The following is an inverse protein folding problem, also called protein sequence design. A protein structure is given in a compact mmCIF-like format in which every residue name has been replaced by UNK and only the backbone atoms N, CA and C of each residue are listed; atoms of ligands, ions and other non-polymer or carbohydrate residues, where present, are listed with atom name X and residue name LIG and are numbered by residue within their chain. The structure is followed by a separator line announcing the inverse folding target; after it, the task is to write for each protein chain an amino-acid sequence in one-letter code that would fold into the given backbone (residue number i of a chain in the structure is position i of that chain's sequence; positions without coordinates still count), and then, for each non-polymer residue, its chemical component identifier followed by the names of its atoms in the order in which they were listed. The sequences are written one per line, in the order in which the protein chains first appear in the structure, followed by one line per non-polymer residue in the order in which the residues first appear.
data_IF_094471624402
#
_entry.id   IF_094471624402
#
_cell.length_a   1.000
_cell.length_b   1.000
_cell.length_c   1.000
_cell.angle_alpha   90.00
_cell.angle_beta   90.00
_cell.angle_gamma   90.00
#
_symmetry.space_group_name_H-M   'P 1'
#
loop_
_entity.id
_entity.type
_entity.pdbx_description
1 polymer ?
#
# COMPACT_ATOMS: atom_id res chain seq x y z
N UNK A 1 3.35 6.24 -8.08
CA UNK A 1 4.16 4.93 -8.29
C UNK A 1 5.22 4.93 -9.14
N UNK A 2 5.82 6.58 -9.71
CA UNK A 2 6.92 6.20 -10.58
C UNK A 2 8.23 6.18 -9.67
N UNK A 3 8.08 6.73 -8.32
CA UNK A 3 9.13 6.54 -7.33
C UNK A 3 10.01 5.30 -7.36
N UNK A 4 8.88 4.46 -7.09
CA UNK A 4 9.09 3.07 -6.46
C UNK A 4 10.05 2.38 -7.78
N UNK A 5 9.59 2.29 -8.62
CA UNK A 5 10.16 1.70 -10.49
C UNK A 5 10.65 2.77 -10.41
N UNK A 6 10.99 3.52 -10.49
CA UNK A 6 12.35 4.71 -10.70
C UNK A 6 13.49 3.91 -9.37
N UNK A 7 13.23 3.74 -8.55
CA UNK A 7 14.32 3.50 -7.41
C UNK A 7 14.54 1.78 -7.74
N UNK A 8 13.79 1.18 -7.61
CA UNK A 8 14.28 -0.49 -8.29
C UNK A 8 14.77 -0.46 -9.83
N UNK A 9 15.11 0.26 -10.55
CA UNK A 9 15.34 0.38 -11.59
C UNK A 9 16.87 1.23 -11.54
N UNK A 10 17.22 2.16 -10.26
CA UNK A 10 18.32 2.21 -10.27
C UNK A 10 19.28 1.63 -9.10
N UNK A 11 18.22 0.64 -8.37
CA UNK A 11 19.17 -0.34 -7.32
C UNK A 11 19.40 -1.21 -8.54
N UNK A 12 18.37 -1.62 -9.46
CA UNK A 12 19.11 -2.76 -10.24
C UNK A 12 20.33 -2.54 -11.40
N UNK A 13 20.64 -1.17 -11.39
CA UNK A 13 21.73 -0.70 -12.28
C UNK A 13 22.80 -0.43 -11.38
N UNK A 14 22.74 0.24 -9.92
CA UNK A 14 24.13 0.04 -8.86
C UNK A 14 24.36 -1.46 -8.92
N UNK A 15 23.42 -2.48 -8.58
CA UNK A 15 24.18 -4.09 -8.48
C UNK A 15 24.84 -4.63 -9.59
N UNK A 16 24.48 -4.10 -10.76
CA UNK A 16 25.03 -4.65 -12.05
C UNK A 16 26.53 -3.89 -12.22
N UNK A 17 26.14 -2.79 -11.78
CA UNK A 17 27.72 -1.86 -11.73
C UNK A 17 28.50 -2.68 -10.80
N UNK A 18 28.41 -3.01 -9.75
CA UNK A 18 29.16 -3.70 -8.12
C UNK A 18 29.82 -4.66 -8.82
N UNK A 19 28.58 -5.43 -9.85
CA UNK A 19 29.17 -6.97 -10.28
C UNK A 19 30.31 -6.87 -11.54
N UNK A 20 30.36 -5.99 -11.92
CA UNK A 20 31.17 -5.54 -13.06
C UNK A 20 32.77 -5.45 -12.24
N UNK A 21 32.68 -4.64 -11.52
CA UNK A 21 33.86 -4.62 -10.39
C UNK A 21 34.38 -5.61 -9.73
N UNK A 22 33.59 -6.57 -9.38
CA UNK A 22 33.81 -7.68 -8.59
C UNK A 22 34.29 -8.83 -9.58
N UNK A 23 34.35 -8.34 -10.67
CA UNK A 23 34.16 -9.44 -12.03
C UNK A 23 33.64 -10.97 -11.61
N UNK A 24 32.59 -10.90 -11.16
CA UNK A 24 31.65 -11.81 -10.58
C UNK A 24 30.72 -12.15 -12.41
N UNK A 25 30.61 -13.53 -12.26
CA UNK A 25 29.77 -13.99 -13.90
C UNK A 25 28.33 -14.11 -13.98
N UNK A 26 28.06 -14.08 -12.09
CA UNK A 26 26.58 -14.52 -12.32
C UNK A 26 25.67 -13.47 -11.48
N UNK A 27 24.62 -13.25 -12.16
CA UNK A 27 23.48 -12.56 -11.48
C UNK A 27 23.15 -12.89 -9.55
N UNK A 28 23.22 -12.33 -9.13
CA UNK A 28 22.67 -12.42 -7.77
C UNK A 28 20.99 -12.84 -7.81
N UNK A 29 20.78 -13.17 -6.51
CA UNK A 29 19.32 -13.45 -6.24
C UNK A 29 18.22 -12.12 -6.43
N UNK A 30 19.19 -11.00 -6.20
CA UNK A 30 18.14 -9.85 -5.73
C UNK A 30 18.05 -9.07 -7.34
N UNK A 31 19.32 -9.19 -8.48
CA UNK A 31 19.23 -8.79 -9.21
C UNK A 31 17.69 -9.60 -10.33
N UNK A 32 17.96 -10.78 -10.35
CA UNK A 32 16.66 -11.84 -10.72
C UNK A 32 15.14 -10.90 -10.12
N UNK A 33 15.06 -11.17 -9.08
CA UNK A 33 13.99 -10.56 -8.31
C UNK A 33 13.62 -8.92 -8.85
N UNK A 34 14.60 -8.17 -8.82
CA UNK A 34 14.49 -6.78 -9.60
C UNK A 34 13.94 -6.90 -11.25
N UNK A 35 14.63 -7.99 -11.60
CA UNK A 35 14.30 -7.85 -12.75
C UNK A 35 12.58 -8.54 -13.15
N UNK A 36 12.20 -9.68 -12.39
CA UNK A 36 11.37 -9.93 -12.31
C UNK A 36 10.27 -9.23 -11.80
N UNK A 37 10.26 -8.11 -11.23
CA UNK A 37 9.29 -7.07 -10.26
C UNK A 37 9.06 -6.25 -11.61
N UNK A 38 10.24 -5.83 -11.88
CA UNK A 38 10.39 -4.32 -13.13
C UNK A 38 9.96 -5.00 -14.33
N UNK A 39 9.79 -5.98 -14.73
CA UNK A 39 9.08 -7.33 -16.17
C UNK A 39 7.48 -7.40 -15.31
N UNK A 40 7.51 -7.81 -14.53
CA UNK A 40 5.71 -7.70 -14.34
C UNK A 40 4.61 -5.94 -14.94
N UNK A 41 3.80 -6.55 -15.65
CA UNK A 41 3.15 -5.81 -16.17
C UNK A 41 2.71 -4.81 -15.12
N UNK A 42 2.88 -3.18 -15.00
CA UNK A 42 1.70 -2.72 -13.81
C UNK A 42 0.49 -2.82 -14.60
N UNK A 43 -0.40 -3.19 -13.95
CA UNK A 43 -1.90 -3.49 -14.15
C UNK A 43 -2.41 -1.45 -14.19
N UNK A 44 -2.86 -1.53 -15.44
CA UNK A 44 -3.51 0.41 -15.59
C UNK A 44 -5.01 -0.58 -15.25
N UNK A 45 -5.69 0.59 -14.56
CA UNK A 45 -6.98 0.20 -14.17
C UNK A 45 -7.80 0.05 -15.71
N UNK A 46 -8.54 -0.75 -15.21
CA UNK A 46 -10.04 -1.26 -16.68
C UNK A 46 -10.90 -0.36 -16.74
N UNK A 47 -11.08 0.31 -15.50
CA UNK A 47 -12.39 1.47 -15.07
C UNK A 47 -11.96 1.97 -13.98
N UNK A 48 -12.79 3.26 -13.68
CA UNK A 48 -12.58 4.06 -12.31
C UNK A 48 -14.21 4.33 -12.09
N UNK A 49 -14.28 3.91 -10.52
CA UNK A 49 -15.35 4.36 -10.04
C UNK A 49 -15.05 5.98 -9.66
N UNK A 50 -16.48 6.71 -10.12
CA UNK A 50 -16.17 8.36 -9.69
C UNK A 50 -17.13 8.79 -8.77
N UNK A 51 -17.16 9.11 -8.35
CA UNK A 51 -18.02 9.41 -6.96
C UNK A 51 -18.21 10.62 -6.03
N UNK A 52 -19.07 11.48 -5.72
CA UNK A 52 -19.37 12.94 -4.98
C UNK A 52 -18.57 13.10 -3.90
N UNK A 53 -18.35 13.53 -3.16
CA UNK A 53 -17.83 13.95 -1.92
C UNK A 53 -18.70 13.48 -0.95
N UNK A 54 -19.62 13.74 -1.27
CA UNK A 54 -20.93 13.37 -0.03
C UNK A 54 -21.73 11.97 -0.21
N UNK A 55 -21.09 11.34 -1.19
CA UNK A 55 -20.92 10.08 -1.50
C UNK A 55 -22.96 9.28 -2.03
N UNK A 56 -23.50 10.13 -2.57
CA UNK A 56 -24.71 10.53 -2.64
C UNK A 56 -24.84 10.37 -4.10
N UNK A 57 -23.59 10.08 -5.12
CA UNK A 57 -23.64 9.55 -6.80
C UNK A 57 -22.29 9.02 -6.75
N UNK A 58 -22.61 7.91 -7.35
CA UNK A 58 -21.69 7.24 -8.70
C UNK A 58 -21.67 6.51 -9.97
N UNK A 59 -20.85 6.82 -10.01
CA UNK A 59 -20.72 6.16 -11.92
C UNK A 59 -19.35 5.22 -12.27
N UNK A 60 -19.60 4.54 -13.08
CA UNK A 60 -17.80 3.84 -13.51
C UNK A 60 -17.49 4.66 -14.71
N UNK A 61 -16.27 5.11 -15.66
CA UNK A 61 -16.17 6.02 -16.80
C UNK A 61 -14.77 5.19 -16.91
N UNK A 62 -14.85 5.01 -18.35
CA UNK A 62 -13.27 4.64 -18.69
C UNK A 62 -12.09 5.72 -18.33
N UNK A 63 -12.79 7.03 -18.61
CA UNK A 63 -11.90 8.28 -17.76
C UNK A 63 -12.33 8.66 -16.93
N UNK A 64 -11.63 9.07 -15.61
CA UNK A 64 -11.87 9.81 -14.31
C UNK A 64 -11.82 11.16 -14.65
N UNK A 65 -11.48 11.51 -15.38
CA UNK A 65 -10.79 13.63 -15.92
C UNK A 65 -12.10 13.69 -16.68
N UNK A 66 -12.60 13.08 -17.26
CA UNK A 66 -14.23 13.73 -17.27
C UNK A 66 -15.06 14.40 -16.27
N UNK A 67 -15.27 13.87 -15.36
CA UNK A 67 -15.07 14.31 -13.50
C UNK A 67 -14.20 15.36 -12.77
N UNK A 68 -14.11 16.37 -12.95
CA UNK A 68 -13.43 17.50 -12.18
C UNK A 68 -13.61 17.87 -10.30
N UNK A 69 -14.54 17.97 -10.45
CA UNK A 69 -15.54 17.83 -9.03
C UNK A 69 -15.38 16.68 -8.22
N UNK A 70 -15.18 15.62 -8.77
CA UNK A 70 -15.60 14.21 -8.29
C UNK A 70 -14.36 13.23 -8.04
N UNK A 71 -14.31 12.05 -6.67
CA UNK A 71 -13.12 11.58 -6.27
C UNK A 71 -13.24 10.81 -7.16
N UNK A 72 -12.20 9.76 -7.85
CA UNK A 72 -12.20 8.60 -8.38
C UNK A 72 -11.09 7.56 -7.82
N UNK A 73 -11.82 6.49 -7.97
CA UNK A 73 -11.27 5.12 -7.60
C UNK A 73 -10.55 4.12 -8.56
N UNK A 74 -9.86 3.73 -8.95
CA UNK A 74 -9.64 2.83 -9.95
C UNK A 74 -9.82 1.52 -9.26
N UNK A 75 -10.35 0.83 -10.66
CA UNK A 75 -10.98 -0.40 -10.55
C UNK A 75 -9.94 -1.17 -11.64
N UNK A 76 -9.48 -2.43 -11.26
CA UNK A 76 -8.69 -3.70 -12.01
C UNK A 76 -9.17 -4.70 -12.00
N UNK A 77 -8.67 -5.50 -12.92
CA UNK A 77 -9.56 -7.19 -13.31
C UNK A 77 -9.34 -8.06 -12.28
N UNK A 78 -7.35 -7.31 -12.08
CA UNK A 78 -7.23 -8.21 -10.64
C UNK A 78 -6.40 -7.22 -9.86
N UNK A 79 -7.47 -7.54 -8.64
CA UNK A 79 -7.27 -6.31 -7.53
C UNK A 79 -5.59 -6.54 -7.37
N UNK A 80 -4.65 -6.11 -7.12
CA UNK A 80 -3.44 -5.85 -6.19
C UNK A 80 -3.92 -6.84 -4.83
N UNK A 81 -2.88 -7.65 -4.99
CA UNK A 81 -2.60 -8.25 -3.42
C UNK A 81 -2.54 -7.37 -2.38
N UNK A 82 -3.25 -7.31 -1.66
CA UNK A 82 -3.08 -6.13 -0.32
C UNK A 82 -2.91 -6.98 0.92
N UNK A 83 -1.15 -6.71 1.06
CA UNK A 83 -0.98 -7.18 2.44
C UNK A 83 -1.83 -6.69 3.54
N UNK A 84 -2.00 -7.44 4.80
CA UNK A 84 -2.98 -6.90 6.08
C UNK A 84 -2.05 -5.49 6.13
N UNK A 85 -2.70 -4.07 6.58
CA UNK A 85 -1.89 -3.27 7.42
C UNK A 85 -1.27 -3.79 8.71
N UNK A 86 -0.12 -3.36 8.85
CA UNK A 86 0.58 -3.67 10.14
C UNK A 86 -0.18 -2.89 11.05
N UNK A 87 0.02 -3.36 12.74
CA UNK A 87 -0.57 -3.05 13.73
C UNK A 87 -0.56 -1.05 13.80
N UNK A 88 1.01 -0.52 13.37
CA UNK A 88 1.39 0.16 13.25
C UNK A 88 0.10 1.39 11.96
N UNK A 89 0.44 0.81 11.30
CA UNK A 89 -0.41 1.61 10.01
C UNK A 89 -2.02 1.54 10.80
N UNK A 90 -2.40 0.42 11.13
CA UNK A 90 -4.20 0.48 11.54
C UNK A 90 -4.06 1.34 12.67
N UNK A 91 -3.01 1.64 13.61
CA UNK A 91 -3.42 2.95 14.66
C UNK A 91 -3.56 4.36 14.03
N UNK A 92 -2.02 4.20 13.08
CA UNK A 92 -2.11 5.78 12.39
C UNK A 92 -3.45 6.00 12.00
N UNK A 93 -4.11 4.72 11.23
CA UNK A 93 -5.49 5.13 10.33
C UNK A 93 -6.56 5.30 11.54
N UNK A 94 -6.49 5.16 12.45
CA UNK A 94 -7.43 4.96 13.39
C UNK A 94 -7.72 6.11 13.94
N UNK A 95 -6.48 7.05 14.37
CA UNK A 95 -5.86 8.34 14.96
C UNK A 95 -6.60 9.72 13.73
N UNK A 96 -6.37 9.01 12.63
CA UNK A 96 -5.97 9.86 11.17
C UNK A 96 -7.55 10.28 11.02
N UNK A 97 -8.66 9.17 11.55
CA UNK A 97 -10.58 9.46 11.46
C UNK A 97 -10.71 9.49 13.11
N UNK A 98 -10.22 10.43 13.75
CA UNK A 98 -10.53 10.44 15.11
C UNK A 98 -11.45 9.46 15.40
N UNK A 99 -10.76 8.01 15.43
CA UNK A 99 -11.65 7.05 16.51
C UNK A 99 -10.90 6.70 17.35
N UNK A 100 -9.47 6.89 17.19
CA UNK A 100 -8.45 6.53 18.30
C UNK A 100 -7.58 7.53 18.65
N UNK A 101 -7.57 8.42 20.05
CA UNK A 101 -6.89 9.43 20.94
C UNK A 101 -5.31 8.96 20.42
N UNK A 102 -4.28 10.09 19.86
CA UNK A 102 -3.34 9.55 19.98
C UNK A 102 -2.35 9.36 21.54
N UNK A 103 -3.16 9.83 22.09
CA UNK A 103 -2.48 9.65 23.72
C UNK A 103 -2.83 8.32 24.03
N UNK A 104 -3.74 7.54 23.66
CA UNK A 104 -4.23 6.14 23.68
C UNK A 104 -2.71 5.25 22.93
N UNK A 105 -2.27 5.98 22.19
CA UNK A 105 -0.99 5.16 21.59
C UNK A 105 0.03 5.45 22.59
N UNK A 106 0.23 6.63 22.73
CA UNK A 106 1.49 7.26 23.39
C UNK A 106 1.84 6.35 25.37
N UNK A 107 0.70 6.97 25.50
CA UNK A 107 0.36 6.61 26.74
C UNK A 107 -0.50 5.07 27.39
N UNK A 108 -1.03 4.19 26.70
CA UNK A 108 -1.93 3.47 26.90
C UNK A 108 -2.68 2.58 27.89
N UNK A 109 -1.42 2.87 29.17
CA UNK A 109 -1.94 2.46 30.76
C UNK A 109 -2.25 3.69 31.34
N UNK A 110 -1.91 5.12 31.07
CA UNK A 110 -2.26 6.32 31.51
C UNK A 110 -3.77 6.66 30.89
N UNK A 111 -3.61 6.26 30.09
CA UNK A 111 -4.70 6.73 28.83
C UNK A 111 -6.00 5.83 29.32
N UNK A 112 -6.46 4.93 28.98
CA UNK A 112 -7.49 3.66 28.84
C UNK A 112 -7.15 1.94 29.99
N UNK A 113 -5.93 2.35 30.59
CA UNK A 113 -5.37 0.82 30.77
C UNK A 113 -5.06 -0.21 29.44
N UNK A 114 -4.72 0.61 28.37
CA UNK A 114 -4.54 -0.40 27.09
C UNK A 114 -5.48 -0.73 26.73
N UNK A 115 -7.03 -0.37 26.71
CA UNK A 115 -7.76 -0.89 26.18
C UNK A 115 -8.17 -1.10 24.75
N UNK A 116 -7.36 0.24 24.00
CA UNK A 116 -8.13 0.60 22.79
C UNK A 116 -6.80 0.00 21.98
N UNK A 117 -5.26 0.03 22.45
CA UNK A 117 -4.23 -1.44 21.99
C UNK A 117 -4.70 -2.76 21.73
N UNK A 118 -5.51 -3.28 22.68
CA UNK A 118 -5.69 -4.31 22.84
C UNK A 118 -6.87 -4.61 21.78
N UNK A 119 -7.39 -3.75 21.75
CA UNK A 119 -8.66 -4.17 20.39
C UNK A 119 -7.72 -3.74 19.73
N UNK A 120 -7.39 -2.78 18.82
CA UNK A 120 -6.24 -2.61 17.51
C UNK A 120 -5.71 -3.97 17.35
N UNK A 121 -5.02 -4.88 18.25
CA UNK A 121 -3.91 -5.83 18.11
C UNK A 121 -5.10 -7.26 18.14
N UNK A 122 -6.16 -7.06 18.87
CA UNK A 122 -7.25 -8.44 18.40
C UNK A 122 -8.42 -7.92 16.77
N UNK A 123 -8.17 -6.83 16.23
CA UNK A 123 -9.05 -6.13 14.97
C UNK A 123 -7.41 -6.75 14.00
N UNK A 124 -6.57 -6.17 14.15
CA UNK A 124 -5.35 -7.00 13.22
C UNK A 124 -5.09 -8.52 13.22
N UNK A 125 -5.09 -9.07 14.49
CA UNK A 125 -5.40 -10.78 13.92
C UNK A 125 -6.64 -11.17 13.45
N UNK A 126 -7.32 -10.86 13.68
CA UNK A 126 -8.77 -11.39 12.68
C UNK A 126 -8.74 -10.83 11.05
N UNK A 127 -8.32 -9.76 10.93
CA UNK A 127 -8.17 -9.10 9.69
C UNK A 127 -7.11 -10.29 8.76
N UNK A 128 -5.65 -10.60 9.50
CA UNK A 128 -4.57 -11.71 9.21
C UNK A 128 -5.12 -12.74 9.07
N UNK A 129 -6.03 -13.11 9.94
CA UNK A 129 -6.50 -14.68 9.72
C UNK A 129 -7.57 -15.00 8.82
N UNK A 130 -8.14 -13.82 8.46
CA UNK A 130 -9.31 -13.85 7.24
C UNK A 130 -8.60 -14.13 6.26
N UNK A 131 -7.47 -13.43 5.79
CA UNK A 131 -6.97 -13.53 4.31
C UNK A 131 -5.75 -14.37 4.11
N UNK A 132 -5.67 -15.43 5.24
CA UNK A 132 -4.65 -16.74 5.25
C UNK A 132 -5.34 -17.48 4.63
#
# INVERSE_FOLDING_TARGET
MSDLRTAAQQALKSLRGYRREISCEQSCDAERALEAALGQPEQEPVAWMVYTQDGKSVCVTDNPADFIEWRSFPLYTHPPRREPLTVTELQQALIAVDLVDQDAIDDPEGYDGGWHLGQIDALHKRLTERNA
#
